data_IF_519559507836
#
_entry.id   IF_519559507836
#
_cell.length_a   1.000
_cell.length_b   1.000
_cell.length_c   1.000
_cell.angle_alpha   90.00
_cell.angle_beta   90.00
_cell.angle_gamma   90.00
#
_symmetry.space_group_name_H-M   'P 1'
#
loop_
_entity.id
_entity.type
_entity.pdbx_description
1 polymer ?
#
# COMPACT_ATOMS: atom_id res chain seq x y z
N UNK A 1 42.82 -38.28 -32.70
CA UNK A 1 42.15 -38.46 -31.78
C UNK A 1 42.75 -36.72 -31.24
N UNK A 2 41.42 -35.82 -30.96
CA UNK A 2 42.04 -34.50 -30.63
C UNK A 2 41.23 -34.43 -29.29
N UNK A 3 41.86 -33.67 -28.21
CA UNK A 3 41.47 -33.26 -26.65
C UNK A 3 41.23 -31.74 -27.68
N UNK A 4 39.90 -31.20 -27.68
CA UNK A 4 39.36 -29.92 -27.46
C UNK A 4 39.07 -29.24 -25.30
N UNK A 5 39.66 -28.35 -24.67
CA UNK A 5 39.71 -27.97 -24.20
C UNK A 5 38.40 -27.22 -24.41
N UNK A 6 37.23 -26.95 -24.05
CA UNK A 6 36.47 -25.81 -23.69
C UNK A 6 36.36 -25.06 -22.43
N UNK A 7 37.04 -23.65 -22.45
CA UNK A 7 36.39 -23.35 -21.02
C UNK A 7 35.49 -22.45 -21.19
N UNK A 8 34.39 -22.09 -20.56
CA UNK A 8 33.32 -21.66 -20.30
C UNK A 8 33.16 -20.60 -19.24
N UNK A 9 33.60 -19.49 -19.96
CA UNK A 9 33.82 -17.93 -18.92
C UNK A 9 32.37 -17.65 -19.22
N UNK A 10 32.05 -17.39 -17.69
CA UNK A 10 30.81 -17.22 -17.21
C UNK A 10 30.86 -15.83 -17.07
N UNK A 11 29.88 -15.00 -17.73
CA UNK A 11 29.59 -13.55 -18.45
C UNK A 11 28.85 -13.27 -16.77
N UNK A 12 29.89 -12.13 -15.97
CA UNK A 12 28.71 -11.60 -14.84
C UNK A 12 27.46 -11.17 -15.45
N UNK A 13 26.25 -11.31 -15.08
CA UNK A 13 25.42 -10.61 -15.21
C UNK A 13 25.10 -9.09 -14.57
N UNK A 14 25.37 -8.07 -15.43
CA UNK A 14 24.91 -6.65 -14.49
C UNK A 14 23.39 -6.57 -14.21
N UNK A 15 23.39 -5.90 -12.67
CA UNK A 15 21.59 -6.16 -12.70
C UNK A 15 20.60 -4.82 -13.57
N UNK A 16 19.55 -4.96 -13.69
CA UNK A 16 18.57 -4.09 -14.72
C UNK A 16 18.33 -2.85 -14.00
N UNK A 17 18.60 -1.64 -14.61
CA UNK A 17 18.18 -0.75 -14.33
C UNK A 17 16.44 -0.36 -14.26
N UNK A 18 16.09 0.18 -13.14
CA UNK A 18 15.04 0.45 -12.36
C UNK A 18 13.86 1.48 -13.12
N UNK A 19 12.76 1.02 -13.30
CA UNK A 19 11.73 1.72 -14.55
C UNK A 19 11.36 3.47 -14.01
N UNK A 20 11.21 4.50 -14.54
CA UNK A 20 11.10 5.66 -14.30
C UNK A 20 9.70 6.02 -13.93
N UNK A 21 9.80 6.42 -12.75
CA UNK A 21 8.73 7.07 -11.95
C UNK A 21 7.01 7.46 -12.82
N UNK A 22 7.09 7.67 -13.54
CA UNK A 22 6.38 8.31 -14.49
C UNK A 22 5.22 7.69 -15.26
N UNK A 23 5.02 6.32 -14.86
CA UNK A 23 4.46 5.47 -15.64
C UNK A 23 3.39 4.83 -14.18
N UNK A 24 3.39 5.02 -13.02
CA UNK A 24 2.48 4.54 -11.75
C UNK A 24 1.06 5.60 -12.09
N UNK A 25 -0.06 4.75 -12.56
CA UNK A 25 -1.15 5.33 -12.56
C UNK A 25 -1.53 5.55 -11.23
N UNK A 26 -2.63 6.79 -10.76
CA UNK A 26 -3.08 6.74 -9.88
C UNK A 26 -4.27 5.99 -9.49
N UNK A 27 -4.72 5.45 -8.10
CA UNK A 27 -5.81 4.60 -7.88
C UNK A 27 -6.60 5.81 -7.10
N UNK A 28 -7.81 6.10 -8.05
CA UNK A 28 -8.92 6.85 -7.49
C UNK A 28 -9.64 6.04 -6.24
N UNK A 29 -9.78 7.02 -5.33
CA UNK A 29 -10.82 6.40 -4.60
C UNK A 29 -12.00 7.52 -4.76
N UNK A 30 -13.25 6.36 -5.16
CA UNK A 30 -14.45 7.54 -4.73
C UNK A 30 -15.00 7.66 -3.45
N UNK A 31 -15.78 8.86 -3.02
CA UNK A 31 -16.62 9.27 -1.92
C UNK A 31 -18.10 8.66 -2.13
N UNK A 32 -18.60 8.09 -1.23
CA UNK A 32 -19.54 8.00 0.06
C UNK A 32 -19.46 8.14 1.60
N UNK A 33 -20.21 9.02 2.22
CA UNK A 33 -21.40 9.04 2.65
C UNK A 33 -22.28 10.41 2.44
N UNK A 34 -23.12 10.52 2.23
CA UNK A 34 -24.22 11.40 2.47
C UNK A 34 -24.71 11.31 4.07
N UNK A 35 -24.79 12.36 4.71
CA UNK A 35 -25.31 12.50 6.32
C UNK A 35 -26.71 13.61 5.70
N UNK A 36 -27.68 13.34 5.67
CA UNK A 36 -29.12 14.41 5.94
C UNK A 36 -29.40 14.04 7.32
N UNK A 37 -29.38 14.95 8.41
CA UNK A 37 -30.34 15.24 9.03
C UNK A 37 -31.02 16.78 8.92
N UNK A 38 -31.91 16.57 9.19
CA UNK A 38 -33.16 18.00 9.03
C UNK A 38 -34.42 17.30 9.24
N UNK A 39 -34.89 17.49 10.46
CA UNK A 39 -35.93 18.23 10.80
C UNK A 39 -36.01 18.81 12.29
N UNK A 40 -36.16 19.98 12.77
CA UNK A 40 -36.59 20.42 14.15
C UNK A 40 -37.11 21.44 14.05
N UNK A 41 -38.59 21.55 13.99
CA UNK A 41 -39.77 22.62 13.87
C UNK A 41 -39.65 23.19 15.26
N UNK A 42 -39.25 24.49 15.34
CA UNK A 42 -39.56 25.17 16.75
C UNK A 42 -41.22 25.89 16.53
N UNK A 43 -41.98 26.13 17.71
CA UNK A 43 -42.30 27.49 17.91
C UNK A 43 -42.42 28.35 18.89
N UNK A 44 -42.71 29.43 19.09
CA UNK A 44 -42.65 30.55 19.76
C UNK A 44 -43.20 30.83 21.18
N UNK A 45 -42.89 31.90 21.50
CA UNK A 45 -43.91 32.33 22.61
C UNK A 45 -42.90 32.68 23.92
N UNK A 46 -43.41 33.51 24.96
CA UNK A 46 -43.45 35.06 24.70
C UNK A 46 -42.72 35.69 26.09
N UNK A 47 -42.47 37.39 25.62
CA UNK A 47 -42.17 37.74 26.11
C UNK A 47 -42.42 38.48 27.28
N UNK A 48 -41.23 38.27 28.63
CA UNK A 48 -42.01 39.09 29.48
C UNK A 48 -40.57 40.21 30.29
N UNK A 49 -40.16 41.53 29.86
CA UNK A 49 -38.94 42.38 30.22
C UNK A 49 -38.60 42.35 31.78
N UNK A 50 -38.02 43.29 32.63
CA UNK A 50 -36.51 42.86 32.75
C UNK A 50 -36.75 42.90 34.45
N UNK A 51 -35.36 42.17 35.11
CA UNK A 51 -35.16 42.05 36.42
C UNK A 51 -33.67 42.42 36.47
N UNK A 52 -33.43 43.90 36.88
CA UNK A 52 -31.73 44.55 36.74
C UNK A 52 -31.88 43.55 37.92
N UNK A 53 -31.12 42.19 38.22
CA UNK A 53 -30.30 41.56 38.87
C UNK A 53 -28.85 41.93 38.77
N UNK A 54 -28.41 42.95 40.10
CA UNK A 54 -26.48 42.75 39.99
C UNK A 54 -26.12 41.43 40.26
N UNK A 55 -25.61 40.40 39.28
CA UNK A 55 -25.06 39.30 39.13
C UNK A 55 -23.99 39.42 39.37
N UNK A 56 -23.11 39.16 40.62
CA UNK A 56 -21.33 39.40 40.47
C UNK A 56 -21.19 39.10 39.23
N UNK A 57 -19.36 39.45 38.71
CA UNK A 57 -18.37 38.76 38.29
C UNK A 57 -18.81 37.43 37.08
N UNK A 58 -19.37 37.70 36.35
CA UNK A 58 -18.70 36.66 35.13
C UNK A 58 -17.85 36.42 34.80
N UNK A 59 -17.01 35.57 36.11
CA UNK A 59 -16.13 34.34 35.78
C UNK A 59 -16.11 34.05 34.20
N UNK A 60 -15.45 34.53 33.53
CA UNK A 60 -15.56 33.84 32.51
C UNK A 60 -15.01 32.53 32.52
N UNK A 61 -15.78 31.38 32.08
CA UNK A 61 -15.75 29.99 32.69
C UNK A 61 -14.38 29.60 32.64
N UNK A 62 -13.60 29.04 34.14
CA UNK A 62 -12.55 29.13 34.32
C UNK A 62 -11.83 28.18 33.80
N UNK A 63 -12.12 27.04 32.28
CA UNK A 63 -11.80 26.35 31.77
C UNK A 63 -11.81 26.54 30.46
N UNK A 64 -11.47 28.03 29.81
CA UNK A 64 -10.84 27.25 28.36
C UNK A 64 -9.50 27.39 28.21
N UNK A 65 -8.25 26.54 27.71
CA UNK A 65 -7.26 26.82 26.93
C UNK A 65 -7.22 27.96 26.00
N UNK A 66 -6.14 28.65 26.24
CA UNK A 66 -6.03 29.77 25.48
C UNK A 66 -5.47 29.63 23.93
N UNK A 67 -6.25 30.56 22.88
CA UNK A 67 -6.37 30.18 21.67
C UNK A 67 -5.19 29.39 20.78
N UNK A 68 -3.88 29.76 21.26
CA UNK A 68 -2.29 28.84 20.94
C UNK A 68 -3.13 27.57 20.97
N UNK A 69 -3.24 26.86 22.20
CA UNK A 69 -3.39 25.48 22.92
C UNK A 69 -4.52 24.76 22.20
N UNK A 70 -5.74 25.39 21.62
CA UNK A 70 -6.79 24.99 21.22
C UNK A 70 -6.49 24.68 19.21
N UNK A 71 -5.85 25.92 19.31
CA UNK A 71 -4.79 25.51 17.28
C UNK A 71 -4.17 24.55 17.44
N UNK A 72 -2.92 24.33 18.63
CA UNK A 72 -2.19 23.13 18.54
C UNK A 72 -2.98 21.68 18.69
N UNK A 73 -4.12 21.73 19.53
CA UNK A 73 -5.00 20.86 19.37
C UNK A 73 -5.68 19.99 18.34
N UNK A 74 -6.52 21.15 18.15
CA UNK A 74 -6.66 20.91 15.77
C UNK A 74 -5.62 20.58 15.10
N UNK A 75 -4.51 20.69 15.17
CA UNK A 75 -3.53 20.64 14.59
C UNK A 75 -2.97 18.78 14.63
N UNK A 76 -3.14 18.42 16.01
CA UNK A 76 -2.83 16.72 16.28
C UNK A 76 -3.79 16.39 16.18
N UNK A 77 -5.53 16.68 15.93
CA UNK A 77 -6.27 16.09 15.78
C UNK A 77 -6.01 15.53 14.12
N UNK A 78 -6.09 16.79 13.62
CA UNK A 78 -6.06 16.60 11.84
C UNK A 78 -4.85 15.61 11.65
N UNK A 79 -3.73 15.53 12.25
CA UNK A 79 -2.17 14.70 11.91
C UNK A 79 -3.16 13.05 12.21
N UNK A 80 -4.06 13.07 13.33
CA UNK A 80 -4.59 11.56 14.13
C UNK A 80 -5.47 11.69 13.03
N UNK A 81 -6.69 12.24 12.56
CA UNK A 81 -7.64 12.12 11.25
C UNK A 81 -6.54 11.46 9.66
N UNK A 82 -5.91 12.11 9.32
CA UNK A 82 -5.16 12.16 8.07
C UNK A 82 -4.57 10.57 8.29
N UNK A 83 -4.06 10.02 9.60
CA UNK A 83 -3.33 8.50 9.61
C UNK A 83 -4.51 7.75 9.81
N UNK A 84 -4.96 8.19 10.56
CA UNK A 84 -5.93 7.00 10.85
C UNK A 84 -6.95 6.93 9.04
N UNK A 85 -7.20 7.80 8.38
CA UNK A 85 -8.00 7.25 7.19
C UNK A 85 -6.65 6.76 6.48
N UNK A 86 -5.65 6.16 6.69
CA UNK A 86 -4.44 5.68 5.96
C UNK A 86 -4.26 4.55 6.17
N UNK A 87 -4.81 4.00 7.37
CA UNK A 87 -4.89 2.65 8.16
C UNK A 87 -5.44 1.21 7.62
N UNK A 88 -6.22 1.74 7.13
CA UNK A 88 -7.46 0.46 6.15
C UNK A 88 -6.54 0.40 4.61
N UNK A 89 -6.16 1.17 4.00
CA UNK A 89 -5.24 1.07 3.11
C UNK A 89 -4.31 0.10 2.68
N UNK A 90 -3.42 0.49 3.96
CA UNK A 90 -2.43 -0.28 4.38
C UNK A 90 -2.48 -1.52 5.06
N UNK A 91 -3.06 -1.49 5.72
CA UNK A 91 -3.63 -2.95 5.81
C UNK A 91 -4.18 -4.05 4.87
N UNK A 92 -5.25 -3.05 3.86
CA UNK A 92 -5.52 -3.95 2.81
C UNK A 92 -3.99 -4.09 1.56
N UNK A 93 -3.40 -3.42 1.68
CA UNK A 93 -2.13 -3.53 0.99
C UNK A 93 -1.46 -4.83 1.59
N UNK A 94 -1.27 -4.86 2.62
CA UNK A 94 -0.83 -6.14 3.26
C UNK A 94 -1.21 -7.60 3.36
N UNK A 95 -2.72 -7.24 3.19
CA UNK A 95 -3.62 -8.69 2.84
C UNK A 95 -3.15 -8.72 1.28
N UNK A 96 -3.39 -7.91 -0.02
CA UNK A 96 -2.81 -8.29 -1.23
C UNK A 96 -1.52 -8.43 -1.43
N UNK A 97 -0.66 -8.10 -0.71
CA UNK A 97 0.68 -8.70 -0.58
C UNK A 97 0.49 -10.45 -0.42
N UNK A 98 -0.09 -10.81 0.88
CA UNK A 98 0.12 -11.94 1.50
C UNK A 98 -0.82 -13.02 -0.25
N UNK A 99 -1.52 -12.27 -0.48
CA UNK A 99 -2.40 -13.41 -1.65
C UNK A 99 -1.55 -13.67 -2.90
N UNK A 100 -0.49 -12.02 -3.09
CA UNK A 100 0.18 -12.07 -4.30
C UNK A 100 1.26 -13.22 -4.06
N UNK A 101 1.76 -12.95 -2.46
CA UNK A 101 2.81 -14.38 -2.62
C UNK A 101 1.98 -15.43 -2.57
N UNK A 102 1.37 -16.10 -2.08
CA UNK A 102 0.89 -17.27 -2.29
C UNK A 102 0.59 -17.50 -3.89
N UNK A 103 0.26 -16.69 -5.03
CA UNK A 103 0.49 -17.08 -6.16
C UNK A 103 1.44 -17.37 -6.50
N UNK A 104 2.72 -16.78 -6.31
CA UNK A 104 3.86 -16.79 -6.63
C UNK A 104 4.74 -17.67 -6.12
N UNK A 105 4.14 -18.27 -4.78
CA UNK A 105 4.90 -19.69 -4.56
C UNK A 105 4.11 -20.69 -5.25
N UNK A 106 3.55 -20.23 -6.19
CA UNK A 106 2.52 -21.97 -7.21
C UNK A 106 3.96 -21.61 -8.59
N UNK A 107 3.98 -20.50 -8.69
CA UNK A 107 4.99 -20.27 -9.66
C UNK A 107 6.08 -20.99 -9.64
N UNK A 108 6.77 -20.71 -8.16
CA UNK A 108 7.86 -20.81 -7.84
C UNK A 108 7.83 -22.83 -8.20
N UNK A 109 7.09 -23.40 -7.15
CA UNK A 109 7.26 -24.52 -7.39
C UNK A 109 6.87 -25.73 -8.35
N UNK A 110 5.83 -24.79 -9.88
CA UNK A 110 6.30 -25.00 -11.35
C UNK A 110 7.38 -24.46 -12.12
N UNK A 111 8.21 -23.51 -11.18
CA UNK A 111 9.96 -23.36 -12.26
C UNK A 111 10.64 -24.12 -11.86
N UNK A 112 10.92 -24.61 -10.09
CA UNK A 112 11.87 -25.39 -9.83
C UNK A 112 11.39 -26.50 -9.98
N UNK A 113 10.58 -27.49 -9.32
CA UNK A 113 10.04 -28.76 -9.29
C UNK A 113 8.81 -28.97 -9.70
N UNK A 114 8.56 -27.92 -11.05
CA UNK A 114 7.50 -28.56 -12.00
C UNK A 114 8.02 -28.76 -13.31
N UNK A 115 7.04 -28.42 -14.56
CA UNK A 115 7.50 -29.08 -16.03
C UNK A 115 7.62 -27.55 -16.81
N UNK A 116 8.41 -26.89 -15.72
CA UNK A 116 8.42 -25.26 -16.61
C UNK A 116 9.81 -25.86 -17.49
N UNK A 117 10.86 -26.29 -16.98
CA UNK A 117 12.14 -27.08 -17.93
C UNK A 117 11.37 -27.70 -19.42
N UNK A 118 10.33 -28.56 -19.01
CA UNK A 118 9.99 -28.97 -20.41
C UNK A 118 8.76 -28.38 -21.11
N UNK A 119 8.10 -27.44 -20.82
CA UNK A 119 7.63 -26.89 -21.53
C UNK A 119 8.63 -25.79 -22.35
N UNK A 120 9.82 -24.90 -21.39
CA UNK A 120 10.80 -24.51 -22.34
C UNK A 120 10.95 -25.06 -23.52
N UNK A 121 11.64 -26.44 -23.13
CA UNK A 121 12.41 -27.07 -24.21
C UNK A 121 11.00 -27.29 -25.34
N UNK A 122 9.92 -27.29 -25.07
CA UNK A 122 9.11 -27.44 -26.48
C UNK A 122 8.67 -26.37 -26.90
N UNK A 123 8.73 -25.23 -26.46
CA UNK A 123 8.56 -24.05 -26.78
C UNK A 123 9.90 -23.93 -27.90
N UNK A 124 10.73 -23.91 -27.38
CA UNK A 124 12.47 -24.12 -28.14
C UNK A 124 11.98 -25.01 -29.31
N UNK A 125 11.45 -26.04 -29.64
CA UNK A 125 11.43 -27.17 -30.49
C UNK A 125 10.04 -27.05 -31.09
N UNK A 126 9.66 -25.47 -31.12
CA UNK A 126 8.45 -25.17 -32.11
C UNK A 126 7.14 -26.08 -31.15
N UNK A 127 6.81 -26.82 -30.28
CA UNK A 127 5.74 -27.62 -30.29
C UNK A 127 4.41 -26.89 -29.53
N UNK A 128 4.62 -25.75 -29.46
CA UNK A 128 3.39 -24.50 -28.41
C UNK A 128 3.02 -23.59 -29.87
N UNK A 129 1.79 -23.66 -29.97
CA UNK A 129 1.05 -23.15 -30.36
C UNK A 129 1.03 -21.21 -30.88
N UNK A 130 1.21 -20.41 -31.29
CA UNK A 130 1.94 -19.55 -31.62
C UNK A 130 1.39 -18.28 -31.00
N UNK A 131 0.14 -18.58 -30.77
CA UNK A 131 -1.26 -17.36 -30.39
C UNK A 131 -1.24 -17.85 -28.28
N UNK A 132 -0.32 -18.88 -28.48
CA UNK A 132 -0.10 -18.83 -26.82
C UNK A 132 0.60 -18.07 -26.15
N UNK A 133 0.36 -17.51 -24.91
CA UNK A 133 1.52 -16.59 -24.25
C UNK A 133 2.01 -17.41 -23.41
N UNK A 134 3.43 -16.87 -23.83
CA UNK A 134 4.61 -17.94 -23.14
C UNK A 134 5.49 -16.50 -22.92
N UNK A 135 5.35 -15.79 -21.79
CA UNK A 135 6.51 -14.86 -21.58
C UNK A 135 6.75 -15.76 -20.00
N UNK A 136 5.89 -16.66 -19.55
CA UNK A 136 6.76 -17.51 -17.82
C UNK A 136 7.69 -18.45 -18.56
N UNK A 137 7.66 -18.94 -20.13
CA UNK A 137 8.66 -20.08 -20.12
C UNK A 137 10.33 -19.20 -20.86
N UNK A 138 10.15 -17.90 -20.52
CA UNK A 138 11.97 -17.71 -20.22
C UNK A 138 12.10 -17.50 -18.71
N UNK A 139 13.50 -17.91 -18.49
CA UNK A 139 14.21 -17.51 -17.82
C UNK A 139 14.04 -16.68 -16.41
N UNK A 140 14.27 -15.21 -17.34
CA UNK A 140 13.67 -13.96 -16.77
C UNK A 140 12.74 -13.38 -16.25
N UNK A 141 11.96 -14.26 -16.59
CA UNK A 141 10.45 -13.36 -16.59
C UNK A 141 10.12 -14.17 -14.92
N UNK A 142 10.44 -15.50 -14.51
CA UNK A 142 9.82 -15.76 -12.85
C UNK A 142 11.29 -15.73 -12.17
N UNK A 143 12.07 -15.91 -12.98
CA UNK A 143 13.31 -15.58 -11.91
C UNK A 143 13.39 -14.34 -11.19
N UNK A 144 13.13 -13.00 -12.11
CA UNK A 144 12.90 -11.47 -11.40
C UNK A 144 11.87 -11.64 -10.99
N UNK A 145 10.64 -11.88 -11.18
CA UNK A 145 9.70 -11.84 -9.80
C UNK A 145 9.60 -12.35 -8.51
N UNK A 146 10.49 -13.44 -8.50
CA UNK A 146 11.46 -13.89 -7.33
C UNK A 146 12.15 -13.19 -6.37
N UNK A 147 12.91 -12.64 -7.56
CA UNK A 147 13.92 -11.07 -6.58
C UNK A 147 13.03 -10.31 -6.09
N UNK A 148 12.17 -9.64 -6.82
CA UNK A 148 10.59 -8.24 -6.34
C UNK A 148 10.40 -8.77 -5.30
N UNK A 149 10.19 -10.06 -5.06
CA UNK A 149 9.12 -10.18 -3.71
C UNK A 149 10.04 -10.74 -2.58
N UNK A 150 11.40 -11.11 -3.07
CA UNK A 150 12.02 -10.92 -1.81
C UNK A 150 12.70 -9.94 -1.18
N UNK A 151 12.86 -8.76 -2.34
CA UNK A 151 13.33 -7.54 -1.77
C UNK A 151 12.40 -6.78 -1.54
N UNK A 152 11.31 -6.57 -1.80
CA UNK A 152 10.04 -5.84 -1.00
C UNK A 152 9.72 -6.96 0.45
N UNK A 153 9.99 -7.78 0.51
CA UNK A 153 10.00 -8.67 2.14
C UNK A 153 10.92 -7.93 3.08
N UNK A 154 11.75 -8.13 2.38
CA UNK A 154 13.36 -7.02 2.92
C UNK A 154 12.88 -5.52 3.31
N UNK A 155 11.88 -5.40 2.59
CA UNK A 155 12.32 -3.61 3.02
C UNK A 155 11.20 -3.72 4.27
N UNK A 156 10.16 -4.81 4.22
CA UNK A 156 9.05 -4.59 5.09
C UNK A 156 9.52 -4.97 6.27
N UNK A 157 10.51 -6.04 6.37
CA UNK A 157 11.10 -6.49 7.85
C UNK A 157 11.66 -5.15 8.22
N UNK A 158 12.90 -4.49 7.42
CA UNK A 158 13.44 -3.19 7.68
C UNK A 158 12.73 -2.38 8.00
N UNK A 159 11.20 -1.87 7.81
CA UNK A 159 9.95 -0.86 7.91
C UNK A 159 9.35 -1.61 9.39
N UNK A 160 9.56 -2.08 9.41
CA UNK A 160 8.67 -3.25 10.88
C UNK A 160 9.80 -3.36 12.14
N UNK A 161 10.85 -3.43 12.00
CA UNK A 161 11.72 -3.52 13.36
C UNK A 161 11.94 -2.10 13.33
N UNK A 162 12.31 -0.96 12.45
CA UNK A 162 12.50 0.23 12.43
C UNK A 162 11.22 1.07 13.79
N UNK A 163 10.19 0.74 13.02
CA UNK A 163 9.18 1.15 13.84
C UNK A 163 8.84 0.57 15.35
N UNK A 164 9.62 -0.52 15.42
CA UNK A 164 9.92 -0.97 16.96
C UNK A 164 10.62 -0.58 17.86
N UNK A 165 11.45 0.61 17.34
CA UNK A 165 12.82 0.90 17.83
C UNK A 165 12.81 2.41 18.56
N UNK A 166 11.43 3.29 18.17
CA UNK A 166 10.89 4.17 18.34
C UNK A 166 10.10 3.84 19.83
#
# INVERSE_FOLDING_TARGET
MGSQHVSGQYTRAQPPHRAPEHQRKPLVLLPMIDRTAGDASVPAGDETRPEAGTGGDREAPMHMLPAAELDRIRQFEALYNEWAAMLPALEAAQQQWQQARTRLQALRAYYFDGDWRAHMEADEAGRIPADLPRGILTEDTLYNAFIAERELALEWVQLGAQALKE
#
